data_IF_910645748232
#
_entry.id   IF_910645748232
#
_cell.length_a   1.000
_cell.length_b   1.000
_cell.length_c   1.000
_cell.angle_alpha   90.00
_cell.angle_beta   90.00
_cell.angle_gamma   90.00
#
_symmetry.space_group_name_H-M   'P 1'
#
loop_
_entity.id
_entity.type
_entity.pdbx_description
1 polymer ?
#
# COMPACT_ATOMS: atom_id res chain seq x y z
N UNK A 1 36.81 -38.60 -5.91
CA UNK A 1 36.93 -37.81 -7.07
C UNK A 1 35.49 -37.70 -7.73
N UNK A 2 34.66 -36.87 -6.91
CA UNK A 2 32.82 -36.97 -6.88
C UNK A 2 33.16 -35.93 -8.74
N UNK A 3 32.64 -35.90 -9.54
CA UNK A 3 32.77 -35.09 -10.66
C UNK A 3 31.18 -34.66 -10.16
N UNK A 4 31.35 -33.61 -10.32
CA UNK A 4 30.17 -32.56 -10.20
C UNK A 4 30.05 -32.12 -11.61
N UNK A 5 28.74 -32.69 -12.08
CA UNK A 5 28.21 -32.36 -13.42
C UNK A 5 27.46 -30.91 -13.08
N UNK A 6 28.25 -30.02 -13.67
CA UNK A 6 27.36 -28.75 -13.23
C UNK A 6 26.04 -29.12 -14.81
N UNK A 7 24.86 -29.09 -14.68
CA UNK A 7 24.02 -28.64 -15.36
C UNK A 7 23.94 -27.50 -15.68
N UNK A 8 24.33 -27.09 -16.45
CA UNK A 8 24.07 -25.87 -17.40
C UNK A 8 22.66 -25.70 -17.87
N UNK A 9 21.90 -25.24 -16.61
CA UNK A 9 20.24 -25.30 -16.98
C UNK A 9 20.98 -23.84 -17.89
N UNK A 10 20.74 -23.51 -19.55
CA UNK A 10 20.69 -22.60 -19.79
C UNK A 10 18.96 -21.97 -19.72
N UNK A 11 18.93 -20.92 -19.01
CA UNK A 11 17.33 -20.44 -18.59
C UNK A 11 17.09 -19.99 -20.05
N UNK A 12 15.78 -19.97 -20.63
CA UNK A 12 15.58 -19.57 -21.94
C UNK A 12 14.91 -18.01 -21.18
N UNK A 13 15.73 -17.30 -22.01
CA UNK A 13 14.92 -16.00 -21.78
C UNK A 13 13.70 -15.94 -22.29
N UNK A 14 12.83 -15.45 -21.65
CA UNK A 14 11.36 -15.01 -22.18
C UNK A 14 10.84 -13.90 -22.75
N UNK A 15 10.31 -14.17 -23.84
CA UNK A 15 9.88 -12.76 -24.61
C UNK A 15 8.47 -12.54 -24.84
N UNK A 16 8.43 -11.10 -24.87
CA UNK A 16 6.82 -10.40 -25.32
C UNK A 16 7.10 -9.68 -26.29
N UNK A 17 6.05 -10.22 -27.54
CA UNK A 17 5.72 -9.97 -28.63
C UNK A 17 4.55 -9.35 -29.01
N UNK A 18 4.35 -8.18 -28.97
CA UNK A 18 3.11 -7.44 -29.64
C UNK A 18 3.12 -6.77 -30.79
N UNK A 19 1.96 -7.56 -31.54
CA UNK A 19 1.32 -6.75 -32.91
C UNK A 19 1.28 -5.52 -32.87
N UNK A 20 2.00 -4.71 -33.53
CA UNK A 20 1.50 -3.23 -34.08
C UNK A 20 0.35 -2.85 -34.48
N UNK A 21 -0.49 -3.73 -35.13
CA UNK A 21 -1.85 -2.76 -35.86
C UNK A 21 -2.48 -2.52 -34.86
N UNK A 22 -3.29 -1.48 -35.05
CA UNK A 22 -4.03 -0.44 -34.56
C UNK A 22 -3.48 0.31 -33.28
N UNK A 23 -2.26 0.11 -33.09
CA UNK A 23 -1.19 1.12 -32.08
C UNK A 23 -0.47 2.63 -33.02
N UNK A 24 -1.01 3.64 -32.19
CA UNK A 24 -0.57 5.05 -33.18
C UNK A 24 0.75 5.62 -32.27
N UNK A 25 1.66 4.22 -31.84
CA UNK A 25 2.95 4.67 -31.12
C UNK A 25 4.33 3.50 -31.90
N UNK A 26 4.99 4.50 -32.43
CA UNK A 26 6.26 3.90 -32.12
C UNK A 26 7.22 3.08 -30.91
N UNK A 27 7.21 3.75 -30.18
CA UNK A 27 7.30 2.66 -28.62
C UNK A 27 6.25 2.26 -27.73
N UNK A 28 7.03 1.39 -27.33
CA UNK A 28 6.03 0.87 -25.96
C UNK A 28 7.06 0.70 -24.67
N UNK A 29 6.66 0.90 -23.71
CA UNK A 29 7.21 0.30 -22.40
C UNK A 29 6.63 -0.56 -21.53
N UNK A 30 7.67 -1.60 -20.85
CA UNK A 30 7.35 -2.69 -19.82
C UNK A 30 7.47 -1.82 -18.45
N UNK A 31 6.30 -2.02 -17.83
CA UNK A 31 6.68 -1.48 -16.67
C UNK A 31 6.41 -2.36 -15.31
N UNK A 32 7.16 -1.89 -14.09
CA UNK A 32 6.44 -2.55 -12.71
C UNK A 32 5.24 -1.98 -12.32
N UNK A 33 4.31 -2.42 -11.76
CA UNK A 33 3.08 -2.13 -10.94
C UNK A 33 3.45 -1.86 -9.82
N UNK A 34 3.98 -0.67 -9.36
CA UNK A 34 4.15 -0.08 -7.96
C UNK A 34 2.82 0.32 -6.62
N UNK A 35 1.80 0.78 -7.97
CA UNK A 35 0.25 0.62 -7.06
C UNK A 35 -0.55 0.63 -8.41
N UNK A 36 -1.85 -0.62 -8.17
CA UNK A 36 -2.59 -0.79 -9.45
C UNK A 36 -3.29 0.24 -8.47
N UNK A 37 -4.07 0.08 -7.59
CA UNK A 37 -5.02 1.12 -6.69
C UNK A 37 -4.67 2.84 -7.66
N UNK A 38 -3.25 3.11 -7.83
CA UNK A 38 -2.77 4.46 -7.59
C UNK A 38 -2.75 4.80 -9.05
N UNK A 39 -2.36 3.51 -10.03
CA UNK A 39 -1.60 3.91 -11.36
C UNK A 39 -0.88 4.24 -11.18
N UNK A 40 0.27 3.54 -10.45
CA UNK A 40 1.56 4.28 -10.59
C UNK A 40 2.25 3.06 -10.89
N UNK A 41 3.36 3.60 -11.93
CA UNK A 41 4.03 2.34 -12.87
C UNK A 41 5.44 3.30 -12.82
N UNK A 42 6.11 2.05 -12.96
CA UNK A 42 7.80 2.51 -13.31
C UNK A 42 8.00 1.61 -14.17
N UNK A 43 8.67 2.59 -15.40
CA UNK A 43 9.85 1.70 -16.63
C UNK A 43 10.43 1.37 -16.30
N UNK A 44 10.66 0.47 -16.85
CA UNK A 44 11.31 -0.75 -16.41
C UNK A 44 12.66 -1.62 -17.81
N UNK A 45 12.04 -1.30 -18.88
CA UNK A 45 12.21 -1.66 -20.55
C UNK A 45 11.50 -0.89 -21.55
N UNK A 46 11.80 -0.63 -22.58
CA UNK A 46 11.17 -0.33 -24.12
C UNK A 46 11.40 -0.87 -25.23
N UNK A 47 10.31 -1.28 -25.92
CA UNK A 47 10.70 -1.70 -27.39
C UNK A 47 10.14 -0.78 -28.31
N UNK A 48 11.39 -0.47 -29.16
CA UNK A 48 10.55 0.39 -30.51
C UNK A 48 10.07 -0.78 -31.58
N UNK A 49 9.48 -0.09 -32.63
CA UNK A 49 8.43 -0.20 -33.60
C UNK A 49 9.43 -0.89 -34.70
N UNK A 50 9.31 -2.41 -35.06
CA UNK A 50 10.23 -2.98 -36.06
C UNK A 50 9.70 -3.84 -36.64
N UNK A 51 9.56 -3.83 -37.94
CA UNK A 51 9.17 -4.76 -38.70
C UNK A 51 7.30 -5.45 -38.07
N UNK A 52 6.68 -4.41 -38.03
CA UNK A 52 4.92 -4.51 -37.47
C UNK A 52 4.85 -4.72 -36.09
N UNK A 53 6.04 -5.18 -35.39
CA UNK A 53 6.07 -5.34 -33.80
C UNK A 53 6.86 -4.58 -32.75
N UNK A 54 6.84 -4.84 -31.51
CA UNK A 54 7.41 -4.38 -30.37
C UNK A 54 7.90 -5.62 -30.06
N UNK A 55 9.24 -5.86 -29.34
CA UNK A 55 9.87 -7.22 -28.98
C UNK A 55 10.70 -6.79 -27.93
N UNK A 56 10.10 -7.43 -26.23
CA UNK A 56 11.07 -7.30 -25.31
C UNK A 56 11.76 -8.55 -25.03
N UNK A 57 12.97 -8.39 -24.91
CA UNK A 57 13.29 -9.31 -24.51
C UNK A 57 14.11 -9.43 -22.73
N UNK A 58 12.94 -10.66 -21.97
CA UNK A 58 12.93 -10.40 -20.94
C UNK A 58 14.42 -10.89 -20.22
N UNK A 59 15.36 -9.62 -19.10
CA UNK A 59 16.13 -10.09 -18.45
C UNK A 59 15.73 -11.46 -17.55
N UNK A 60 16.96 -12.26 -16.97
CA UNK A 60 17.25 -13.35 -16.43
C UNK A 60 16.02 -13.03 -15.05
N UNK A 61 16.32 -11.46 -14.51
CA UNK A 61 15.84 -11.41 -13.05
C UNK A 61 14.89 -10.77 -13.13
N UNK A 62 14.12 -10.49 -14.19
CA UNK A 62 12.49 -10.56 -14.41
C UNK A 62 11.89 -11.22 -13.62
N UNK A 63 10.92 -10.89 -12.48
CA UNK A 63 10.19 -11.91 -11.97
C UNK A 63 9.15 -12.17 -12.34
N UNK A 64 8.38 -13.12 -12.02
CA UNK A 64 7.12 -13.47 -12.45
C UNK A 64 6.07 -12.61 -11.48
N UNK A 65 5.64 -11.92 -12.33
CA UNK A 65 4.35 -10.63 -11.63
C UNK A 65 3.35 -9.90 -12.55
N UNK A 66 2.50 -9.44 -12.21
CA UNK A 66 2.15 -8.53 -12.72
C UNK A 66 2.38 -7.41 -13.35
N UNK A 67 2.58 -6.85 -14.63
CA UNK A 67 3.54 -5.44 -15.37
C UNK A 67 2.19 -5.25 -16.14
N UNK A 68 2.96 -3.81 -16.53
CA UNK A 68 1.71 -3.29 -17.30
C UNK A 68 2.53 -2.77 -18.58
N UNK A 69 1.84 -2.78 -19.50
CA UNK A 69 2.22 -2.62 -21.16
C UNK A 69 1.75 -1.49 -21.45
N UNK A 70 2.24 -0.35 -21.74
CA UNK A 70 1.74 0.85 -22.73
C UNK A 70 2.54 1.72 -23.83
N UNK A 71 2.10 2.49 -24.35
CA UNK A 71 2.82 3.62 -24.85
C UNK A 71 3.18 4.63 -23.91
N UNK A 72 3.00 5.05 -22.74
CA UNK A 72 3.18 5.63 -21.41
C UNK A 72 3.19 4.68 -20.05
N UNK A 73 3.89 4.80 -19.46
CA UNK A 73 3.35 4.74 -17.86
C UNK A 73 1.85 5.24 -17.57
N UNK A 74 1.20 5.73 -18.03
CA UNK A 74 -0.41 6.06 -17.66
C UNK A 74 -1.23 5.38 -18.68
N UNK A 75 -0.87 5.14 -20.13
CA UNK A 75 -1.71 4.43 -21.04
C UNK A 75 -1.08 3.42 -21.32
N UNK A 76 -1.84 2.03 -20.82
CA UNK A 76 -1.51 0.57 -21.44
C UNK A 76 -2.08 -0.02 -20.36
N UNK A 77 -1.90 -1.52 -20.47
CA UNK A 77 -2.81 -2.46 -19.76
C UNK A 77 -2.37 -3.99 -19.08
N UNK A 78 -2.25 -4.47 -18.25
CA UNK A 78 -1.78 -5.22 -17.32
C UNK A 78 -1.43 -6.46 -18.05
N UNK A 79 -0.71 -7.08 -17.24
CA UNK A 79 -0.20 -8.50 -18.29
C UNK A 79 0.83 -9.51 -16.84
N UNK A 80 0.25 -10.33 -16.83
CA UNK A 80 1.15 -11.43 -16.23
C UNK A 80 2.42 -12.14 -16.95
N UNK A 81 3.32 -11.79 -16.20
CA UNK A 81 4.82 -12.44 -16.66
C UNK A 81 5.13 -13.94 -15.73
N UNK A 82 4.96 -14.58 -16.47
CA UNK A 82 5.06 -16.28 -16.16
C UNK A 82 5.86 -16.97 -16.15
N UNK A 83 6.90 -16.36 -16.53
CA UNK A 83 8.32 -17.59 -17.23
C UNK A 83 7.68 -18.07 -18.44
N UNK A 84 6.75 -17.38 -19.22
CA UNK A 84 6.16 -18.30 -20.70
C UNK A 84 6.26 -17.26 -21.79
N UNK A 85 7.01 -17.48 -23.02
CA UNK A 85 6.90 -16.45 -23.98
C UNK A 85 5.32 -16.08 -24.49
N UNK A 86 5.22 -14.38 -24.68
CA UNK A 86 4.08 -13.91 -24.34
C UNK A 86 3.77 -13.36 -25.61
N UNK A 87 2.66 -13.32 -26.12
CA UNK A 87 2.12 -12.62 -27.91
C UNK A 87 0.79 -11.54 -27.37
N UNK A 88 0.80 -10.38 -27.50
CA UNK A 88 0.37 -9.31 -26.85
C UNK A 88 -0.73 -9.42 -28.74
N UNK A 89 -2.10 -8.95 -28.52
CA UNK A 89 -2.48 -8.25 -29.68
C UNK A 89 -3.51 -7.15 -28.86
N UNK A 90 -3.69 -6.03 -29.77
CA UNK A 90 -4.73 -5.15 -29.74
C UNK A 90 -5.84 -5.76 -29.52
N UNK A 91 -6.91 -5.90 -28.23
CA UNK A 91 -8.01 -6.06 -28.56
C UNK A 91 -8.90 -4.50 -28.45
N UNK A 92 -8.68 -3.93 -27.32
CA UNK A 92 -9.78 -2.38 -27.65
C UNK A 92 -8.54 -1.43 -26.92
N UNK A 93 -9.05 0.01 -27.15
CA UNK A 93 -8.00 1.17 -26.63
C UNK A 93 -9.00 2.26 -26.90
N UNK A 94 -9.13 2.83 -25.37
CA UNK A 94 -9.68 3.88 -24.79
C UNK A 94 -8.55 5.16 -24.82
N UNK A 95 -9.30 6.10 -24.47
CA UNK A 95 -8.52 7.52 -23.90
C UNK A 95 -7.34 6.89 -22.23
N UNK A 96 -8.12 5.91 -21.58
CA UNK A 96 -7.51 6.00 -20.89
C UNK A 96 -6.69 4.16 -20.45
N UNK A 97 -6.82 3.13 -21.19
CA UNK A 97 -6.51 2.35 -21.28
C UNK A 97 -6.18 1.96 -22.77
N UNK A 98 -5.22 0.66 -22.63
CA UNK A 98 -5.34 -0.26 -23.69
C UNK A 98 -5.63 -2.25 -23.08
N UNK A 99 -5.91 -2.54 -24.08
CA UNK A 99 -6.74 -3.80 -23.98
C UNK A 99 -6.09 -4.87 -24.71
N UNK A 100 -5.23 -5.75 -24.08
CA UNK A 100 -4.61 -6.43 -24.87
C UNK A 100 -5.25 -8.47 -24.68
N UNK A 101 -5.24 -8.71 -26.00
CA UNK A 101 -5.69 -10.07 -26.30
C UNK A 101 -4.13 -10.68 -25.69
N UNK A 102 -3.85 -11.28 -24.74
CA UNK A 102 -2.68 -12.12 -24.42
C UNK A 102 -2.74 -14.03 -24.53
N UNK A 103 -1.78 -14.02 -25.30
CA UNK A 103 -1.71 -15.62 -25.76
C UNK A 103 -0.04 -16.43 -25.07
N UNK A 104 -0.07 -17.36 -24.68
CA UNK A 104 1.05 -17.72 -24.41
C UNK A 104 0.74 -18.33 -22.76
N UNK A 105 0.21 -17.47 -22.13
CA UNK A 105 0.92 -17.16 -20.51
C UNK A 105 -0.83 -17.79 -20.63
N UNK A 106 -1.20 -18.86 -19.84
CA UNK A 106 -2.34 -19.49 -19.29
C UNK A 106 -3.09 -18.60 -17.97
N UNK A 107 -1.97 -18.04 -17.67
CA UNK A 107 -2.20 -17.21 -16.17
C UNK A 107 -2.85 -16.13 -16.75
N UNK A 108 -2.84 -15.16 -17.30
CA UNK A 108 -2.91 -13.90 -17.79
C UNK A 108 -4.88 -14.24 -18.12
N UNK A 109 -4.96 -15.74 -18.28
CA UNK A 109 -6.94 -16.27 -18.46
C UNK A 109 -7.34 -16.46 -17.03
N UNK A 110 -6.65 -16.71 -16.23
CA UNK A 110 -6.88 -16.45 -14.92
C UNK A 110 -7.26 -15.30 -14.60
N UNK A 111 -6.52 -14.40 -14.58
CA UNK A 111 -6.50 -13.27 -13.94
C UNK A 111 -7.67 -12.26 -14.79
N UNK A 112 -7.89 -12.40 -15.95
CA UNK A 112 -9.07 -11.80 -16.57
C UNK A 112 -10.39 -12.70 -16.28
N UNK A 113 -10.29 -13.47 -16.04
CA UNK A 113 -11.63 -14.76 -15.04
C UNK A 113 -11.91 -13.96 -14.15
N UNK A 114 -10.84 -13.09 -13.19
CA UNK A 114 -10.76 -12.55 -11.72
C UNK A 114 -11.17 -11.64 -11.96
N UNK A 115 -10.55 -10.27 -12.63
CA UNK A 115 -11.16 -9.23 -13.05
C UNK A 115 -12.84 -9.15 -13.15
N UNK A 116 -13.28 -10.10 -14.38
CA UNK A 116 -14.50 -9.94 -14.52
C UNK A 116 -15.23 -10.65 -13.96
N UNK A 117 -15.01 -11.39 -13.12
CA UNK A 117 -15.75 -12.12 -11.72
C UNK A 117 -15.82 -10.84 -10.42
N UNK A 118 -14.70 -10.15 -10.11
CA UNK A 118 -14.98 -8.58 -9.56
C UNK A 118 -15.63 -8.04 -9.64
N UNK A 119 -16.00 -7.77 -10.89
CA UNK A 119 -16.98 -6.46 -11.56
C UNK A 119 -17.82 -7.25 -11.35
N UNK A 120 -18.74 -8.40 -12.35
CA UNK A 120 -20.06 -9.10 -12.03
C UNK A 120 -20.58 -9.57 -10.42
N UNK A 121 -19.35 -10.46 -9.75
CA UNK A 121 -20.22 -10.70 -8.46
C UNK A 121 -19.98 -9.84 -7.65
N UNK A 122 -19.70 -8.94 -7.80
CA UNK A 122 -19.33 -8.09 -6.17
C UNK A 122 -20.40 -6.71 -6.60
N UNK A 123 -19.35 -5.36 -6.70
CA UNK A 123 -20.79 -4.42 -6.56
C UNK A 123 -20.71 -3.40 -7.62
N UNK A 124 -19.59 -4.38 -8.81
CA UNK A 124 -19.17 -3.37 -9.99
C UNK A 124 -20.28 -2.59 -10.95
N UNK A 125 -21.63 -3.20 -11.24
CA UNK A 125 -22.31 -2.88 -12.11
C UNK A 125 -23.61 -1.81 -10.80
N UNK A 126 -23.35 -2.21 -9.75
CA UNK A 126 -24.44 -0.87 -9.01
C UNK A 126 -23.80 0.47 -8.43
N UNK A 127 -22.20 0.03 -8.12
CA UNK A 127 -21.31 0.98 -8.25
C UNK A 127 -20.38 1.90 -9.13
N UNK A 128 -21.00 1.72 -10.18
CA UNK A 128 -21.41 2.34 -11.73
C UNK A 128 -22.28 3.49 -11.97
N UNK A 129 -23.57 2.53 -11.87
CA UNK A 129 -24.76 3.15 -11.54
C UNK A 129 -24.74 4.68 -10.67
N UNK A 130 -24.40 3.87 -8.85
CA UNK A 130 -24.35 5.03 -7.93
C UNK A 130 -23.20 6.39 -8.28
N UNK A 131 -22.05 5.65 -8.70
CA UNK A 131 -20.99 6.77 -8.93
C UNK A 131 -21.73 7.77 -10.22
N UNK A 132 -22.24 7.33 -11.18
CA UNK A 132 -23.22 8.15 -12.15
C UNK A 132 -23.76 9.15 -11.31
N UNK A 133 -25.05 8.78 -10.89
CA UNK A 133 -25.48 9.50 -10.13
C UNK A 133 -25.19 10.31 -9.21
N UNK A 134 -24.12 9.85 -8.54
CA UNK A 134 -23.11 11.25 -7.09
C UNK A 134 -23.27 12.17 -8.00
N UNK A 135 -22.00 11.71 -9.15
CA UNK A 135 -21.37 12.81 -9.97
C UNK A 135 -22.58 14.15 -10.86
N UNK A 136 -23.55 13.43 -11.01
CA UNK A 136 -24.64 14.19 -11.93
C UNK A 136 -25.05 15.35 -10.32
N UNK A 137 -25.13 14.51 -9.45
CA UNK A 137 -25.68 15.68 -8.41
C UNK A 137 -24.24 16.35 -7.59
N UNK A 138 -23.10 16.06 -7.70
CA UNK A 138 -21.53 16.90 -7.35
C UNK A 138 -21.65 17.95 -8.39
N UNK A 139 -21.89 17.62 -9.66
CA UNK A 139 -21.70 18.82 -10.48
C UNK A 139 -22.79 19.89 -10.88
N UNK A 140 -23.92 19.69 -10.03
CA UNK A 140 -25.15 20.17 -9.52
C UNK A 140 -25.09 20.79 -8.42
N UNK A 141 -23.93 20.93 -7.42
CA UNK A 141 -23.73 21.22 -5.81
C UNK A 141 -24.71 20.58 -5.06
N UNK A 142 -25.84 19.40 -5.57
CA UNK A 142 -26.29 19.31 -4.58
C UNK A 142 -26.44 18.12 -3.44
N UNK A 143 -25.97 19.16 -2.79
CA UNK A 143 -25.38 18.23 -0.99
C UNK A 143 -26.39 17.36 -0.64
N UNK A 144 -27.55 17.49 -0.60
CA UNK A 144 -28.61 16.41 -0.18
C UNK A 144 -28.89 15.18 -1.00
N UNK A 145 -29.13 15.49 -2.19
CA UNK A 145 -28.84 14.16 -2.91
C UNK A 145 -27.73 13.79 -2.57
N UNK A 146 -26.37 13.99 -2.83
CA UNK A 146 -25.06 13.33 -2.65
C UNK A 146 -24.90 12.37 -1.47
N UNK A 147 -25.97 13.19 -0.36
CA UNK A 147 -26.10 12.57 0.89
C UNK A 147 -26.91 11.67 1.35
N UNK A 148 -27.82 11.68 0.47
CA UNK A 148 -28.95 10.30 0.03
C UNK A 148 -28.47 8.93 -1.08
N UNK A 149 -27.53 9.83 -1.85
CA UNK A 149 -27.28 8.59 -2.45
C UNK A 149 -25.99 7.42 -1.52
N UNK A 150 -25.16 8.46 -1.19
CA UNK A 150 -24.01 7.51 -0.43
C UNK A 150 -25.30 7.08 0.83
N UNK A 151 -25.90 7.28 1.75
CA UNK A 151 -26.89 6.71 2.47
C UNK A 151 -27.05 5.63 1.82
N UNK A 152 -28.06 5.36 0.99
CA UNK A 152 -28.78 4.55 -0.27
C UNK A 152 -27.52 3.50 -0.53
N UNK A 153 -26.16 3.60 -0.58
CA UNK A 153 -25.35 2.67 -1.29
C UNK A 153 -24.32 2.01 -0.33
N UNK A 154 -24.71 2.52 1.06
CA UNK A 154 -23.98 1.62 1.99
C UNK A 154 -24.09 -0.11 2.41
N UNK A 155 -25.33 -0.03 2.56
CA UNK A 155 -25.67 -1.62 2.55
C UNK A 155 -25.30 -2.59 0.73
N UNK A 156 -25.12 -1.79 0.41
CA UNK A 156 -24.53 -2.56 -1.14
C UNK A 156 -23.18 -2.42 -1.35
N UNK A 157 -22.19 -1.47 -0.58
CA UNK A 157 -21.32 -1.17 -0.43
C UNK A 157 -20.39 -2.29 0.78
N UNK A 158 -20.92 -2.60 1.72
CA UNK A 158 -20.88 -3.78 2.75
C UNK A 158 -20.95 -5.02 2.27
N UNK A 159 -21.80 -5.22 1.60
CA UNK A 159 -22.40 -6.75 0.82
C UNK A 159 -21.16 -6.93 -0.22
N UNK A 160 -20.91 -6.05 -0.90
CA UNK A 160 -19.63 -5.85 -2.35
C UNK A 160 -18.45 -6.02 -1.62
N UNK A 161 -18.40 -5.61 -0.08
CA UNK A 161 -16.79 -5.45 0.29
C UNK A 161 -16.73 -7.47 0.71
N UNK A 162 -18.31 -7.80 1.38
CA UNK A 162 -18.10 -8.81 1.83
C UNK A 162 -17.72 -9.88 0.60
N UNK A 163 -18.49 -9.81 -0.32
CA UNK A 163 -18.30 -10.74 -1.55
C UNK A 163 -17.02 -10.34 -2.06
N UNK A 164 -16.47 -9.49 -2.59
CA UNK A 164 -14.69 -9.26 -3.06
C UNK A 164 -14.43 -9.80 -2.05
N UNK A 165 -14.07 -9.82 -0.89
CA UNK A 165 -13.14 -10.83 0.04
C UNK A 165 -13.25 -12.25 0.09
N UNK A 166 -14.71 -13.01 0.18
CA UNK A 166 -14.60 -14.22 -0.52
C UNK A 166 -14.14 -14.56 -1.69
N UNK A 167 -14.45 -13.89 -2.77
CA UNK A 167 -13.92 -14.24 -4.01
C UNK A 167 -12.71 -14.11 -4.26
N UNK A 168 -11.62 -13.25 -3.73
CA UNK A 168 -10.22 -12.97 -3.79
C UNK A 168 -9.60 -14.13 -2.56
N UNK A 169 -10.73 -14.34 -1.54
CA UNK A 169 -9.77 -15.37 -0.83
C UNK A 169 -9.82 -16.92 -1.79
N UNK A 170 -10.47 -17.10 -2.18
CA UNK A 170 -11.16 -18.36 -3.90
C UNK A 170 -10.09 -18.56 -4.65
N UNK A 171 -9.49 -17.16 -4.97
CA UNK A 171 -8.69 -16.67 -5.88
C UNK A 171 -7.26 -17.24 -5.58
N UNK A 172 -6.98 -16.59 -4.25
CA UNK A 172 -5.78 -17.21 -3.35
C UNK A 172 -5.61 -18.69 -3.85
N UNK A 173 -6.31 -19.33 -2.60
CA UNK A 173 -6.30 -20.44 -2.36
C UNK A 173 -6.29 -21.49 -4.10
N UNK A 174 -6.99 -21.17 -4.94
CA UNK A 174 -6.44 -21.89 -6.51
C UNK A 174 -5.63 -21.54 -7.04
N UNK A 175 -4.80 -20.41 -6.34
CA UNK A 175 -3.64 -20.17 -7.03
C UNK A 175 -2.39 -19.85 -6.42
N UNK A 176 -2.18 -20.66 -5.54
CA UNK A 176 -1.28 -20.41 -4.48
C UNK A 176 -0.13 -21.58 -4.90
N UNK A 177 -0.09 -22.04 -6.04
CA UNK A 177 1.49 -22.47 -6.67
C UNK A 177 1.70 -21.55 -7.49
N UNK A 178 1.01 -20.18 -8.10
CA UNK A 178 1.69 -19.47 -8.70
C UNK A 178 1.30 -17.93 -8.72
N UNK A 179 1.98 -17.38 -9.58
CA UNK A 179 2.46 -15.71 -8.93
C UNK A 179 1.00 -15.02 -8.69
N UNK A 180 -0.08 -15.54 -9.50
CA UNK A 180 -1.20 -14.77 -9.22
C UNK A 180 -1.92 -14.96 -7.64
N UNK A 181 -2.30 -15.82 -7.05
CA UNK A 181 -2.19 -16.11 -5.57
C UNK A 181 -1.26 -15.19 -4.63
N UNK A 182 0.09 -15.18 -4.90
CA UNK A 182 0.59 -14.40 -4.49
C UNK A 182 0.67 -12.69 -4.28
N UNK A 183 0.38 -12.32 -6.00
CA UNK A 183 -0.35 -10.97 -6.31
C UNK A 183 -1.18 -10.42 -5.53
N UNK A 184 -2.43 -11.25 -5.71
CA UNK A 184 -3.68 -11.25 -4.83
C UNK A 184 -3.57 -10.92 -3.27
N UNK A 185 -2.88 -11.66 -2.65
CA UNK A 185 -2.96 -11.81 -1.83
C UNK A 185 -1.94 -10.88 -0.90
N UNK A 186 -0.53 -10.33 -1.72
CA UNK A 186 0.04 -9.16 -1.90
C UNK A 186 -1.28 -7.66 -2.09
N UNK A 187 -1.57 -7.60 -2.75
CA UNK A 187 -2.14 -6.88 -3.48
C UNK A 187 -4.07 -6.12 -2.50
N UNK A 188 -4.11 -7.11 -2.30
CA UNK A 188 -6.03 -6.54 -1.70
C UNK A 188 -5.52 -7.56 -0.29
N UNK A 189 -5.02 -8.08 0.37
CA UNK A 189 -4.87 -8.92 1.74
C UNK A 189 -4.12 -8.16 2.43
N UNK A 190 -2.44 -8.12 1.86
CA UNK A 190 -1.12 -7.89 2.82
C UNK A 190 -1.33 -6.54 2.79
N UNK A 191 -1.15 -5.64 2.39
CA UNK A 191 -1.24 -4.09 2.15
C UNK A 191 -2.34 -3.35 3.17
N UNK A 192 -3.32 -4.63 3.54
CA UNK A 192 -4.46 -4.02 4.72
C UNK A 192 -4.01 -4.17 5.98
N UNK A 193 -3.20 -4.93 6.06
CA UNK A 193 -2.76 -6.00 7.34
C UNK A 193 -1.90 -4.87 7.75
N UNK A 194 -2.09 -4.60 9.26
CA UNK A 194 -0.88 -4.40 10.56
C UNK A 194 -0.06 -5.47 11.18
N UNK A 195 1.02 -5.35 11.26
CA UNK A 195 1.62 -6.55 12.43
C UNK A 195 2.40 -5.65 13.52
N UNK A 196 1.81 -5.69 14.73
CA UNK A 196 2.46 -4.67 15.70
C UNK A 196 3.11 -5.72 16.43
N UNK A 197 3.07 -7.07 16.25
CA UNK A 197 3.92 -7.74 17.38
C UNK A 197 4.96 -8.73 16.51
N UNK A 198 5.81 -9.26 16.94
CA UNK A 198 6.51 -10.10 16.61
C UNK A 198 5.91 -11.56 16.19
N UNK A 199 4.89 -12.23 16.62
CA UNK A 199 4.28 -13.45 16.73
C UNK A 199 3.49 -12.89 15.72
N UNK A 200 2.96 -11.71 14.87
CA UNK A 200 2.11 -11.86 13.84
C UNK A 200 2.74 -11.58 12.79
N UNK A 201 3.77 -11.12 12.97
CA UNK A 201 4.85 -11.22 11.74
C UNK A 201 5.51 -12.68 11.27
N UNK A 202 5.85 -13.55 12.95
CA UNK A 202 6.10 -15.09 12.25
C UNK A 202 5.07 -15.72 11.50
N UNK A 203 4.21 -15.57 12.05
CA UNK A 203 2.51 -16.24 11.34
C UNK A 203 2.29 -15.39 9.99
N UNK A 204 3.10 -14.67 9.93
CA UNK A 204 2.05 -13.76 8.53
C UNK A 204 3.96 -14.32 7.67
N UNK A 205 4.88 -14.23 8.06
CA UNK A 205 5.96 -15.10 7.27
C UNK A 205 5.59 -16.65 6.91
N UNK A 206 5.26 -17.29 7.94
CA UNK A 206 5.15 -19.01 7.61
C UNK A 206 3.97 -19.08 6.39
N UNK A 207 2.75 -17.98 6.68
CA UNK A 207 1.97 -18.61 5.53
C UNK A 207 2.24 -18.05 4.30
N UNK A 208 3.12 -16.85 4.20
CA UNK A 208 3.79 -16.24 2.59
C UNK A 208 4.85 -17.25 2.14
N UNK A 209 5.38 -17.99 3.25
CA UNK A 209 6.26 -19.07 2.90
C UNK A 209 5.51 -20.40 2.26
N UNK A 210 4.32 -20.04 2.64
CA UNK A 210 2.83 -21.99 2.24
C UNK A 210 3.13 -21.50 0.65
N UNK A 211 3.38 -20.74 0.12
CA UNK A 211 2.77 -20.56 -0.91
C UNK A 211 4.15 -20.93 -2.26
N UNK A 212 3.70 -21.71 -3.50
CA UNK A 212 4.33 -22.36 -4.07
C UNK A 212 6.05 -22.10 -4.56
N UNK A 213 6.68 -22.85 -5.25
CA UNK A 213 7.83 -22.26 -5.58
C UNK A 213 7.75 -20.50 -6.79
N UNK A 214 7.39 -21.29 -7.59
CA UNK A 214 6.81 -19.90 -8.44
C UNK A 214 6.77 -18.71 -8.06
N UNK A 215 5.38 -18.49 -6.98
CA UNK A 215 4.80 -17.65 -6.21
C UNK A 215 5.75 -16.87 -5.51
N UNK A 216 6.80 -17.36 -4.39
CA UNK A 216 8.26 -16.97 -3.90
C UNK A 216 8.97 -16.65 -4.34
N UNK A 217 9.01 -16.96 -5.90
CA UNK A 217 10.15 -15.99 -7.17
C UNK A 217 9.28 -14.68 -6.99
N UNK A 218 8.25 -14.20 -6.92
CA UNK A 218 7.67 -12.70 -7.60
C UNK A 218 8.26 -11.82 -7.15
N UNK A 219 8.16 -10.69 -7.49
CA UNK A 219 8.30 -9.53 -6.56
C UNK A 219 7.20 -9.11 -5.94
N UNK A 220 6.04 -9.55 -5.55
CA UNK A 220 5.07 -9.57 -4.75
C UNK A 220 5.61 -10.30 -3.38
N UNK A 221 6.10 -11.56 -3.48
CA UNK A 221 6.80 -11.77 -2.33
C UNK A 221 7.70 -11.34 -2.03
N UNK A 222 8.90 -11.00 -2.73
CA UNK A 222 10.02 -10.32 -2.56
C UNK A 222 9.44 -8.78 -1.34
N UNK A 223 8.45 -8.11 -1.63
CA UNK A 223 8.29 -7.11 -1.35
C UNK A 223 7.57 -6.92 -0.29
N UNK A 224 7.07 -8.33 0.01
CA UNK A 224 6.15 -8.82 1.49
C UNK A 224 7.11 -9.30 2.35
N UNK A 225 8.45 -10.01 2.21
CA UNK A 225 9.47 -10.23 2.65
C UNK A 225 10.42 -8.87 3.79
N UNK A 226 10.60 -8.21 2.63
CA UNK A 226 11.08 -6.70 2.73
C UNK A 226 9.83 -6.11 3.92
N UNK A 227 8.62 -6.10 3.58
CA UNK A 227 8.02 -4.84 4.49
C UNK A 227 7.80 -5.52 6.21
N UNK A 228 7.54 -6.74 6.41
CA UNK A 228 7.44 -7.83 7.22
C UNK A 228 9.03 -7.91 8.02
N UNK A 229 10.56 -7.50 7.26
CA UNK A 229 11.57 -6.91 7.84
C UNK A 229 11.26 -5.82 8.61
N UNK A 230 10.74 -4.84 7.70
CA UNK A 230 10.80 -3.28 8.81
C UNK A 230 9.37 -3.53 9.65
N UNK A 231 8.61 -4.25 9.77
CA UNK A 231 7.49 -4.40 10.82
C UNK A 231 8.26 -4.90 11.90
N UNK A 232 9.15 -5.47 11.71
CA UNK A 232 10.24 -6.50 12.47
C UNK A 232 10.85 -5.20 13.12
N UNK A 233 11.34 -4.26 12.67
CA UNK A 233 12.40 -3.33 13.04
C UNK A 233 11.51 -2.41 13.83
N UNK A 234 10.18 -2.00 13.90
CA UNK A 234 9.18 -1.17 14.73
C UNK A 234 8.21 -1.77 15.45
N UNK A 235 8.73 -3.51 15.74
CA UNK A 235 7.38 -4.27 16.52
C UNK A 235 7.44 -3.78 17.60
N UNK A 236 6.24 -4.12 18.99
CA UNK A 236 6.25 -4.38 19.95
C UNK A 236 7.61 -4.54 21.06
N UNK A 237 7.76 -3.89 21.65
CA UNK A 237 9.17 -4.42 22.15
C UNK A 237 10.70 -3.97 22.14
N UNK A 238 10.48 -3.67 20.65
CA UNK A 238 11.54 -2.91 20.26
C UNK A 238 12.56 -1.68 19.42
N UNK A 239 13.15 -1.29 20.25
CA UNK A 239 13.55 0.32 19.94
C UNK A 239 12.81 1.10 18.87
N UNK A 240 11.74 1.96 19.19
CA UNK A 240 11.31 3.36 18.44
C UNK A 240 12.01 3.69 17.40
N UNK A 241 12.39 3.09 16.45
CA UNK A 241 13.22 4.03 15.12
C UNK A 241 13.21 5.43 15.24
N UNK A 242 14.71 6.24 15.19
CA UNK A 242 14.87 7.78 15.73
C UNK A 242 14.16 8.23 14.56
N UNK A 243 13.17 9.60 14.88
CA UNK A 243 12.42 10.59 14.59
C UNK A 243 13.42 11.46 14.96
N UNK A 244 13.48 12.70 13.76
CA UNK A 244 14.20 13.52 14.07
C UNK A 244 13.25 15.12 12.55
N UNK A 245 13.27 15.77 13.30
CA UNK A 245 12.57 17.22 12.98
C UNK A 245 12.63 18.02 13.32
N UNK A 246 11.83 19.44 12.56
CA UNK A 246 12.08 20.54 13.50
C UNK A 246 11.10 21.01 14.04
N UNK A 247 10.93 21.89 15.46
CA UNK A 247 9.74 21.70 16.26
C UNK A 247 9.41 23.32 15.76
N UNK A 248 8.17 23.81 16.73
CA UNK A 248 7.54 25.33 16.08
C UNK A 248 8.28 26.23 15.95
N UNK A 249 9.46 26.34 16.72
CA UNK A 249 10.69 27.17 16.76
C UNK A 249 11.31 27.36 15.34
N UNK A 250 11.64 26.10 14.60
CA UNK A 250 12.86 26.13 13.66
C UNK A 250 14.06 24.90 14.83
N UNK A 251 13.95 24.64 15.91
CA UNK A 251 14.97 23.75 16.48
C UNK A 251 14.86 22.34 15.88
N UNK A 252 15.84 21.71 15.95
CA UNK A 252 16.15 20.42 16.18
C UNK A 252 15.42 19.42 16.84
N UNK A 253 14.09 18.79 16.73
CA UNK A 253 13.84 18.21 17.99
C UNK A 253 13.69 16.65 17.82
N UNK A 254 14.23 15.61 18.31
CA UNK A 254 14.40 14.12 18.58
C UNK A 254 13.43 13.34 19.53
N UNK A 255 13.41 12.62 19.18
CA UNK A 255 12.39 11.57 19.56
C UNK A 255 12.90 11.03 20.83
N UNK A 256 14.75 10.42 20.57
CA UNK A 256 15.81 10.51 22.05
C UNK A 256 15.99 11.13 22.72
N UNK A 257 15.46 13.04 22.43
CA UNK A 257 15.56 13.87 23.78
C UNK A 257 14.16 13.64 24.31
N UNK A 258 13.38 13.21 24.21
CA UNK A 258 12.52 12.72 24.73
C UNK A 258 12.47 11.44 26.25
N UNK A 259 13.65 10.81 26.40
CA UNK A 259 14.23 9.42 26.53
C UNK A 259 13.81 9.66 28.28
N UNK A 260 13.44 9.06 29.22
CA UNK A 260 12.83 8.75 30.63
C UNK A 260 11.50 9.03 30.79
N UNK A 261 10.86 9.92 29.61
CA UNK A 261 9.87 9.59 29.57
C UNK A 261 8.41 8.53 28.87
N UNK A 262 7.42 8.45 29.49
CA UNK A 262 6.34 7.59 28.33
C UNK A 262 6.02 8.95 27.43
N UNK A 263 6.14 8.17 25.86
CA UNK A 263 5.93 9.17 25.01
C UNK A 263 4.25 9.03 24.21
N UNK A 264 3.73 9.50 23.92
CA UNK A 264 2.88 9.08 22.70
C UNK A 264 2.96 10.04 22.03
N UNK A 265 3.40 9.28 20.71
CA UNK A 265 3.89 10.08 19.48
C UNK A 265 2.50 9.64 18.33
N UNK A 266 2.53 10.71 18.21
CA UNK A 266 1.25 11.07 17.22
C UNK A 266 1.47 11.55 15.76
N UNK A 267 1.35 10.22 14.73
CA UNK A 267 1.71 10.68 13.19
C UNK A 267 0.24 11.53 12.98
N UNK A 268 0.72 12.91 12.36
CA UNK A 268 -0.37 13.54 11.88
C UNK A 268 -0.11 14.56 10.77
N UNK A 269 -1.08 14.97 10.31
CA UNK A 269 -0.97 16.24 9.00
C UNK A 269 -2.11 17.59 9.79
N UNK A 270 -2.18 18.76 9.13
CA UNK A 270 -3.17 19.93 9.37
C UNK A 270 -4.56 19.44 8.56
N UNK A 271 -4.05 18.78 7.37
CA UNK A 271 -5.30 18.15 6.49
C UNK A 271 -6.22 17.02 6.91
N UNK A 272 -5.51 16.34 7.93
CA UNK A 272 -6.25 14.84 8.67
C UNK A 272 -7.66 15.29 9.36
N UNK A 273 -8.53 15.65 8.78
CA UNK A 273 -9.74 15.60 9.62
C UNK A 273 -9.67 14.42 11.00
N UNK A 274 -9.67 13.43 10.80
CA UNK A 274 -10.05 11.71 11.89
C UNK A 274 -8.64 12.31 12.61
N UNK A 275 -7.74 13.02 12.53
CA UNK A 275 -6.23 13.39 13.50
C UNK A 275 -6.50 14.53 14.06
N UNK A 276 -7.60 15.70 13.99
CA UNK A 276 -7.78 16.47 14.29
C UNK A 276 -9.21 15.87 15.44
N UNK A 277 -9.68 15.29 15.38
CA UNK A 277 -11.14 14.55 16.12
C UNK A 277 -10.13 13.99 16.65
N UNK A 278 -8.74 13.18 17.35
CA UNK A 278 -8.20 12.48 18.65
C UNK A 278 -7.72 13.61 19.33
N UNK A 279 -7.37 14.91 18.70
CA UNK A 279 -6.69 16.33 19.58
C UNK A 279 -7.93 16.08 21.17
N UNK A 280 -9.15 15.96 21.12
CA UNK A 280 -9.63 16.24 22.88
C UNK A 280 -9.09 14.42 23.34
N UNK A 281 -8.52 13.64 22.90
CA UNK A 281 -8.46 12.59 23.68
C UNK A 281 -6.92 12.76 24.09
N UNK A 282 -6.34 13.25 23.71
CA UNK A 282 -4.80 13.40 23.37
C UNK A 282 -4.44 14.69 24.87
N UNK A 283 -5.25 15.46 25.21
CA UNK A 283 -5.53 16.31 25.76
C UNK A 283 -5.94 15.62 27.19
N UNK A 284 -7.02 14.86 27.15
CA UNK A 284 -7.64 14.30 28.59
C UNK A 284 -6.62 13.11 28.73
N UNK A 285 -6.08 12.74 27.97
CA UNK A 285 -4.49 12.32 28.29
C UNK A 285 -3.40 12.51 28.81
N UNK A 286 -2.92 14.22 28.22
CA UNK A 286 -2.27 14.38 28.68
C UNK A 286 -2.53 14.95 30.31
N UNK A 287 -3.83 15.59 30.50
CA UNK A 287 -4.66 16.00 32.41
C UNK A 287 -4.30 14.54 33.06
N UNK A 288 -4.63 13.59 32.45
CA UNK A 288 -4.70 12.39 33.39
C UNK A 288 -3.59 11.84 33.63
N UNK A 289 -2.69 12.09 32.72
CA UNK A 289 -1.23 11.54 33.55
C UNK A 289 -0.12 13.09 33.90
N UNK A 290 -0.95 14.15 34.20
CA UNK A 290 -0.32 15.14 34.67
C UNK A 290 1.05 15.34 35.98
N UNK A 291 1.89 15.59 36.00
CA UNK A 291 2.84 15.32 37.17
C UNK A 291 3.44 13.97 37.07
N UNK A 292 3.50 13.31 36.35
CA UNK A 292 3.85 12.10 35.98
C UNK A 292 4.53 12.23 34.52
N UNK A 293 5.86 11.23 34.39
CA UNK A 293 6.97 11.01 33.25
C UNK A 293 6.34 10.69 31.93
N UNK A 294 5.18 11.78 31.43
CA UNK A 294 4.43 11.06 30.20
C UNK A 294 4.52 12.69 29.38
N UNK A 295 4.91 12.27 28.18
CA UNK A 295 4.80 13.33 27.08
C UNK A 295 4.26 12.76 26.00
N UNK A 296 3.55 13.74 25.15
CA UNK A 296 2.81 13.67 23.53
C UNK A 296 3.75 14.33 22.71
N UNK A 297 4.37 13.45 21.92
CA UNK A 297 5.18 14.46 20.36
C UNK A 297 4.17 14.01 19.35
N UNK A 298 3.72 15.16 18.31
CA UNK A 298 3.28 15.18 17.44
C UNK A 298 4.31 15.39 16.54
N UNK A 299 4.04 14.07 15.26
CA UNK A 299 5.05 13.99 14.43
C UNK A 299 4.63 14.10 12.84
N UNK A 300 4.74 15.62 12.69
CA UNK A 300 3.80 16.32 11.49
C UNK A 300 4.28 15.53 9.92
N UNK A 301 3.62 15.45 9.43
CA UNK A 301 3.99 14.85 7.60
C UNK A 301 3.19 16.02 6.83
N UNK A 302 3.47 17.39 6.89
CA UNK A 302 3.05 18.80 6.33
C UNK A 302 4.34 19.12 5.62
N UNK A 303 4.01 19.91 4.45
CA UNK A 303 4.69 20.23 3.46
C UNK A 303 5.00 21.86 3.58
N UNK A 304 4.24 22.42 4.40
CA UNK A 304 3.47 23.74 4.65
C UNK A 304 3.65 24.22 5.92
N UNK A 305 4.65 25.08 6.75
CA UNK A 305 5.06 25.12 7.86
C UNK A 305 3.47 26.28 8.67
N UNK A 306 2.92 26.83 7.95
CA UNK A 306 1.83 27.95 8.25
C UNK A 306 1.08 27.19 8.35
N UNK A 307 0.25 26.08 7.54
CA UNK A 307 -0.81 25.36 7.79
C UNK A 307 -0.59 24.19 9.00
N UNK A 308 0.35 23.94 9.26
CA UNK A 308 0.97 23.31 10.41
C UNK A 308 0.80 24.05 11.83
N UNK A 309 1.37 25.15 11.68
CA UNK A 309 1.13 26.42 12.98
C UNK A 309 -0.19 26.67 13.17
N UNK A 310 -0.90 26.43 12.20
CA UNK A 310 -2.24 27.49 11.91
C UNK A 310 -3.20 26.00 12.98
N UNK A 311 -3.34 25.22 12.40
CA UNK A 311 -3.86 23.77 13.01
C UNK A 311 -3.69 23.79 14.28
N UNK A 312 -2.33 23.25 14.76
CA UNK A 312 -1.50 23.48 16.44
C UNK A 312 -2.62 24.63 17.25
N UNK A 313 -2.52 25.73 16.42
CA UNK A 313 -2.88 26.36 17.35
C UNK A 313 -4.52 26.84 17.45
N UNK A 314 -5.12 26.47 16.53
CA UNK A 314 -6.45 26.44 16.43
C UNK A 314 -7.13 25.12 17.35
N UNK A 315 -6.74 23.46 17.12
CA UNK A 315 -7.01 22.44 17.67
C UNK A 315 -6.41 23.38 19.61
N UNK A 316 -5.45 23.96 19.51
CA UNK A 316 -4.82 23.75 21.10
C UNK A 316 -4.36 22.98 21.36
N UNK A 317 -3.11 22.15 20.64
CA UNK A 317 -2.70 21.01 20.96
C UNK A 317 -0.93 21.73 21.52
N UNK A 318 -0.95 22.36 22.45
CA UNK A 318 0.19 22.85 23.19
C UNK A 318 1.29 21.48 23.81
N UNK A 319 2.01 20.68 23.09
CA UNK A 319 2.68 19.45 23.94
C UNK A 319 3.70 20.02 22.67
N UNK A 320 4.68 19.19 22.83
CA UNK A 320 5.99 18.54 22.04
C UNK A 320 5.57 18.57 20.23
N UNK A 321 5.66 19.30 19.65
CA UNK A 321 5.67 19.10 17.94
C UNK A 321 6.76 19.08 17.27
N UNK A 322 7.59 17.87 16.39
CA UNK A 322 8.10 18.35 15.04
C UNK A 322 7.37 18.20 13.55
N UNK A 323 7.85 18.75 12.79
CA UNK A 323 7.78 18.68 11.05
C UNK A 323 8.82 17.59 10.65
N UNK A 324 8.13 16.87 9.72
CA UNK A 324 9.35 16.10 9.04
C UNK A 324 10.07 16.53 8.37
N UNK A 325 11.47 16.56 7.67
CA UNK A 325 11.63 17.33 6.51
C UNK A 325 11.39 16.19 4.59
N UNK A 326 11.36 17.31 3.59
CA UNK A 326 10.60 16.56 2.82
C UNK A 326 11.69 15.26 2.10
N UNK A 327 11.15 14.26 1.67
CA UNK A 327 11.84 12.87 1.89
C UNK A 327 12.17 11.61 2.60
N UNK A 328 12.10 12.50 3.76
CA UNK A 328 12.09 11.84 5.30
C UNK A 328 11.41 10.33 4.97
N UNK A 329 12.13 9.16 5.86
CA UNK A 329 11.27 7.96 5.72
C UNK A 329 10.80 7.54 6.86
N UNK A 330 10.40 8.46 7.81
CA UNK A 330 10.07 8.41 9.05
C UNK A 330 8.52 7.13 9.27
N UNK A 331 7.80 7.38 8.48
CA UNK A 331 6.32 6.50 8.04
C UNK A 331 6.39 5.16 7.05
N UNK A 332 7.72 5.26 6.54
CA UNK A 332 8.01 4.28 5.80
C UNK A 332 8.92 3.33 7.01
N UNK A 333 9.65 3.98 7.82
CA UNK A 333 10.15 2.80 8.57
C UNK A 333 9.58 2.50 9.96
N UNK A 334 8.39 3.48 10.39
CA UNK A 334 7.32 2.82 11.26
C UNK A 334 6.17 2.23 10.83
N UNK A 335 6.27 1.41 9.17
CA UNK A 335 5.34 1.18 8.23
C UNK A 335 3.33 2.27 8.30
N UNK A 336 3.68 2.87 8.73
CA UNK A 336 3.01 4.13 8.79
C UNK A 336 1.94 3.86 7.36
N UNK A 337 0.92 3.26 7.36
CA UNK A 337 -0.05 3.56 6.11
C UNK A 337 -1.40 4.10 5.99
N UNK A 338 -1.29 4.93 7.01
CA UNK A 338 -2.10 6.25 7.30
C UNK A 338 -2.41 6.72 8.37
N UNK A 339 -2.87 7.59 8.57
CA UNK A 339 -2.94 8.95 9.58
C UNK A 339 -4.70 8.40 10.15
N UNK A 340 -4.38 9.19 11.55
CA UNK A 340 -3.72 9.16 12.43
C UNK A 340 -3.20 7.93 12.83
N UNK A 341 -1.95 8.01 13.37
CA UNK A 341 -1.25 6.63 14.15
C UNK A 341 -0.81 7.32 15.14
N UNK A 342 -1.37 6.33 16.32
CA UNK A 342 -0.45 6.85 17.23
C UNK A 342 0.16 5.84 18.39
N UNK A 343 1.67 5.80 18.71
CA UNK A 343 2.39 4.65 19.47
C UNK A 343 2.30 5.19 20.94
N UNK A 344 2.55 4.49 21.97
CA UNK A 344 3.49 4.40 22.98
C UNK A 344 4.60 4.30 23.07
N UNK A 345 5.49 5.02 23.07
CA UNK A 345 6.76 4.57 23.69
C UNK A 345 7.01 4.75 25.40
N UNK A 346 8.14 3.79 25.48
CA UNK A 346 8.72 4.26 26.74
C UNK A 346 9.61 4.88 27.44
N UNK A 347 10.20 5.03 28.32
CA UNK A 347 11.01 5.68 29.12
C UNK A 347 12.67 5.45 28.50
N UNK A 348 12.87 3.88 28.61
CA UNK A 348 14.02 3.25 27.66
C UNK A 348 13.78 3.22 26.22
N UNK A 349 12.95 3.96 25.40
CA UNK A 349 12.99 4.06 23.99
C UNK A 349 12.20 3.29 23.27
N UNK A 350 11.76 1.58 23.83
CA UNK A 350 10.73 1.08 23.28
C UNK A 350 9.78 1.46 23.15
N UNK A 351 8.95 0.34 22.06
CA UNK A 351 7.73 0.57 21.34
C UNK A 351 6.63 -0.19 22.18
N UNK A 352 6.07 0.29 23.06
CA UNK A 352 4.65 -0.51 23.80
C UNK A 352 3.69 -0.92 23.58
N UNK A 353 3.11 0.24 22.80
CA UNK A 353 1.98 -0.22 21.90
C UNK A 353 1.93 0.38 20.88
N UNK A 354 0.83 0.13 19.74
CA UNK A 354 0.20 0.66 18.73
C UNK A 354 -0.65 1.25 18.52
N UNK A 355 -1.24 1.77 17.30
CA UNK A 355 -2.85 2.20 17.07
C UNK A 355 -3.78 2.49 18.06
N UNK A 356 -3.22 3.42 18.84
CA UNK A 356 -4.11 3.72 19.95
C UNK A 356 -5.20 4.91 19.26
N UNK A 357 -6.54 4.68 19.77
CA UNK A 357 -7.50 5.73 19.61
C UNK A 357 -8.11 5.70 20.16
N UNK A 358 -8.65 7.21 21.00
CA UNK A 358 -9.65 7.82 21.67
C UNK A 358 -9.53 6.97 23.37
N UNK A 359 -10.29 6.71 23.74
CA UNK A 359 -10.20 6.06 25.32
C UNK A 359 -8.72 5.07 25.83
N UNK A 360 -8.07 4.68 24.23
CA UNK A 360 -6.83 3.51 24.81
C UNK A 360 -5.77 4.80 25.15
N UNK A 361 -5.87 5.76 24.53
CA UNK A 361 -4.63 6.66 24.83
C UNK A 361 -4.46 7.19 26.40
N UNK A 362 -5.43 6.42 26.92
CA UNK A 362 -5.32 6.44 28.52
C UNK A 362 -5.36 5.22 29.14
N UNK A 363 -5.77 4.55 28.57
CA UNK A 363 -6.53 2.84 29.25
C UNK A 363 -5.06 2.06 29.28
N UNK A 364 -4.30 2.09 27.93
CA UNK A 364 -3.25 1.60 28.08
C UNK A 364 -1.99 2.04 28.38
N UNK A 365 -1.66 3.28 28.04
CA UNK A 365 -0.48 4.21 29.40
C UNK A 365 -1.24 3.59 30.66
N UNK A 366 -1.61 3.78 31.27
CA UNK A 366 -2.16 3.63 32.46
C UNK A 366 -1.57 1.86 33.19
N UNK A 367 -1.07 1.07 32.22
CA UNK A 367 -0.59 -0.05 32.68
C UNK A 367 0.97 0.02 32.71
N UNK A 368 1.31 1.25 32.21
CA UNK A 368 2.78 1.39 32.21
C UNK A 368 3.05 2.41 33.36
N UNK A 369 2.42 3.91 32.99
CA UNK A 369 2.89 5.09 33.93
C UNK A 369 2.26 5.15 35.11
N UNK A 370 3.01 4.98 36.40
CA UNK A 370 3.37 5.09 37.87
C UNK A 370 2.94 6.13 38.57
#
# INVERSE_FOLDING_TARGET
MILFMMFACTSRQSVITVKAKGLNTGKLYLCEVISEYRGIHQAIDSAILKNGKFVFNLQEETSPDLYFIGDSPWHGGYVFLDGNDIKLTLENVTEEQIFWEVKGSPLNKVYRKFEKDLYDKTFGQIKDSLSTLFYKARERQDREEMARIKNESMPYYDEGVKRERMLVDSYIQENKANPLGIYLYYSRVFQRKDFPTEEEITMEREYIRSFGEMAQASSSFMKMEKDLLRYEDCAIGHEAPEIIGKDTLGNELRLSDLRGNYVLVDFWNSYCHWCREETPALKQALEHFAGKNFKILGVSSDRVKKLWLDAIHEDGSYWDHLMLEKGDDVMDRYCIKGIPHIILVGPDGKILAKELRGQDLIDVPDKFVK
#
